data_IF_513415776477
#
_entry.id   IF_513415776477
#
_cell.length_a   1.000
_cell.length_b   1.000
_cell.length_c   1.000
_cell.angle_alpha   90.00
_cell.angle_beta   90.00
_cell.angle_gamma   90.00
#
_symmetry.space_group_name_H-M   'P 1'
#
loop_
_entity.id
_entity.type
_entity.pdbx_description
1 polymer ?
#
# COMPACT_ATOMS: atom_id res chain seq x y z
N UNK A 1 2.41 -5.16 42.04
CA UNK A 1 1.33 -4.94 40.95
C UNK A 1 1.46 -4.20 39.62
N UNK A 2 1.26 -4.34 38.96
CA UNK A 2 0.97 -2.88 38.00
C UNK A 2 -0.34 -2.52 38.43
N UNK A 3 -0.02 -0.93 38.74
CA UNK A 3 -1.56 -0.12 39.03
C UNK A 3 -2.52 -0.05 37.62
N UNK A 4 -3.16 -0.77 37.20
CA UNK A 4 -4.53 -1.03 36.12
C UNK A 4 -4.82 0.82 36.02
N UNK A 5 -4.32 1.98 35.36
CA UNK A 5 -5.17 3.01 34.83
C UNK A 5 -6.33 2.58 34.46
N UNK A 6 -7.07 3.02 34.90
CA UNK A 6 -8.71 2.94 34.75
C UNK A 6 -8.56 4.04 33.77
N UNK A 7 -8.75 4.16 31.92
CA UNK A 7 -8.62 5.44 31.15
C UNK A 7 -10.33 5.65 31.10
N UNK A 8 -10.61 6.74 31.67
CA UNK A 8 -12.26 7.32 31.72
C UNK A 8 -12.45 7.35 30.19
N UNK A 9 -11.51 7.65 29.02
CA UNK A 9 -11.98 7.98 27.65
C UNK A 9 -11.32 7.40 26.94
N UNK A 10 -11.28 7.23 25.28
CA UNK A 10 -10.47 6.83 24.42
C UNK A 10 -10.59 8.41 23.49
N UNK A 11 -9.24 8.72 22.49
CA UNK A 11 -9.45 9.38 21.92
C UNK A 11 -9.17 8.06 20.55
N UNK A 12 -9.40 8.97 18.85
CA UNK A 12 -9.16 7.76 18.12
C UNK A 12 -8.46 6.83 18.04
N UNK A 13 -6.76 7.39 18.13
CA UNK A 13 -6.13 6.02 18.18
C UNK A 13 -6.25 5.46 19.27
N UNK A 14 -6.54 5.52 20.42
CA UNK A 14 -6.40 4.91 21.27
C UNK A 14 -7.26 3.80 21.97
N UNK A 15 -8.92 3.97 20.84
CA UNK A 15 -9.72 3.56 20.83
C UNK A 15 -10.10 2.53 19.70
N UNK A 16 -8.99 2.34 18.70
CA UNK A 16 -8.38 1.79 16.94
C UNK A 16 -7.88 0.79 18.32
N UNK A 17 -6.71 1.13 18.64
CA UNK A 17 -5.86 -0.23 19.62
C UNK A 17 -6.61 -0.51 20.64
N UNK A 18 -7.77 0.08 21.01
CA UNK A 18 -8.40 -0.90 22.44
C UNK A 18 -9.21 -2.01 21.72
N UNK A 19 -9.79 -2.20 20.02
CA UNK A 19 -10.44 -2.53 19.36
C UNK A 19 -9.91 -3.51 18.24
N UNK A 20 -7.84 -3.61 18.70
CA UNK A 20 -7.24 -4.31 17.58
C UNK A 20 -7.17 -3.90 16.72
N UNK A 21 -7.85 -2.81 16.14
CA UNK A 21 -8.53 -2.05 15.23
C UNK A 21 -6.94 -1.38 14.08
N UNK A 22 -6.39 -1.30 12.49
CA UNK A 22 -5.66 -0.21 12.03
C UNK A 22 -6.53 0.75 12.18
N UNK A 23 -5.95 2.30 11.82
CA UNK A 23 -6.31 3.50 11.70
C UNK A 23 -7.69 3.29 10.42
N UNK A 24 -7.05 2.60 9.39
CA UNK A 24 -8.09 2.99 8.41
C UNK A 24 -9.20 2.07 8.80
N UNK A 25 -9.35 1.11 9.33
CA UNK A 25 -9.94 0.25 9.65
C UNK A 25 -11.28 0.62 10.69
N UNK A 26 -10.98 1.75 11.33
CA UNK A 26 -12.02 2.06 12.53
C UNK A 26 -12.50 3.71 11.70
N UNK A 27 -11.55 4.09 10.61
CA UNK A 27 -12.04 4.98 10.02
C UNK A 27 -13.26 4.15 8.70
N UNK A 28 -12.97 3.19 8.81
CA UNK A 28 -14.33 3.23 7.75
C UNK A 28 -15.56 2.26 8.32
N UNK A 29 -14.69 1.88 9.11
CA UNK A 29 -15.82 1.09 10.43
C UNK A 29 -17.05 2.27 10.62
N UNK A 30 -16.62 3.41 11.09
CA UNK A 30 -17.10 4.80 11.45
C UNK A 30 -18.52 5.24 10.87
N UNK A 31 -17.25 4.94 9.07
CA UNK A 31 -18.17 5.76 8.08
C UNK A 31 -19.30 4.68 7.49
N UNK A 32 -19.12 3.74 7.36
CA UNK A 32 -20.40 2.31 7.55
C UNK A 32 -21.06 2.09 8.67
N UNK A 33 -20.87 2.47 9.48
CA UNK A 33 -22.25 2.45 11.07
C UNK A 33 -21.77 1.57 11.57
N UNK A 34 -20.87 0.19 11.59
CA UNK A 34 -20.05 -0.56 11.99
C UNK A 34 -19.76 -0.54 13.31
N UNK A 35 -19.26 0.37 13.35
CA UNK A 35 -18.60 1.17 14.96
C UNK A 35 -19.90 2.40 15.51
N UNK A 36 -19.80 2.48 16.93
CA UNK A 36 -20.58 3.83 16.89
C UNK A 36 -19.86 5.18 16.59
N UNK A 37 -20.13 6.35 16.70
CA UNK A 37 -19.90 7.52 16.83
C UNK A 37 -19.51 8.21 18.51
N UNK A 38 -18.10 8.82 18.13
CA UNK A 38 -17.49 9.67 19.99
C UNK A 38 -18.91 9.98 20.26
N UNK A 39 -19.01 9.42 21.90
CA UNK A 39 -20.12 10.13 22.61
C UNK A 39 -19.54 11.39 23.54
N UNK A 40 -18.40 11.57 23.80
CA UNK A 40 -18.27 12.32 24.26
C UNK A 40 -17.29 13.10 23.57
N UNK A 41 -18.02 14.92 23.61
CA UNK A 41 -17.42 16.27 22.78
C UNK A 41 -17.11 16.04 21.39
N UNK A 42 -17.96 14.96 21.01
CA UNK A 42 -17.87 14.61 19.30
C UNK A 42 -16.24 14.10 19.03
N UNK A 43 -15.32 13.91 19.83
CA UNK A 43 -13.94 13.51 19.95
C UNK A 43 -13.59 12.16 20.62
N UNK A 44 -14.37 12.04 21.49
CA UNK A 44 -13.91 11.24 22.36
C UNK A 44 -14.73 9.62 22.76
N UNK A 45 -14.48 8.53 23.29
CA UNK A 45 -15.43 7.29 23.60
C UNK A 45 -15.35 7.54 24.73
N UNK A 46 -16.12 7.17 25.47
CA UNK A 46 -16.14 6.63 26.99
C UNK A 46 -15.83 5.33 27.41
N UNK A 47 -15.16 5.46 28.33
CA UNK A 47 -14.75 3.48 28.57
C UNK A 47 -15.86 3.21 28.54
N UNK A 48 -17.17 3.07 29.02
CA UNK A 48 -18.14 2.10 28.46
C UNK A 48 -18.55 1.49 27.53
N UNK A 49 -18.85 2.84 26.71
CA UNK A 49 -19.15 2.33 24.93
C UNK A 49 -17.91 1.62 24.69
N UNK A 50 -16.51 1.63 24.89
CA UNK A 50 -15.14 1.09 24.39
C UNK A 50 -15.38 -0.60 25.21
N UNK A 51 -16.04 -0.70 25.84
CA UNK A 51 -16.65 -2.28 26.46
C UNK A 51 -17.16 -2.73 25.73
N UNK A 52 -18.60 -1.80 25.54
CA UNK A 52 -20.12 -2.77 25.03
C UNK A 52 -19.55 -2.86 23.31
N UNK A 53 -18.82 -2.19 23.16
CA UNK A 53 -18.11 -2.57 21.38
C UNK A 53 -16.89 -3.27 21.31
N UNK A 54 -17.05 -3.73 22.26
CA UNK A 54 -15.09 -4.54 21.84
C UNK A 54 -15.02 -5.47 21.03
N UNK A 55 -16.38 -6.59 20.85
CA UNK A 55 -16.61 -7.18 19.99
C UNK A 55 -16.82 -6.65 18.60
N UNK A 56 -16.92 -5.63 18.32
CA UNK A 56 -17.11 -5.46 16.86
C UNK A 56 -16.00 -4.61 16.13
N UNK A 57 -14.58 -4.91 16.77
CA UNK A 57 -13.56 -4.86 15.82
C UNK A 57 -13.27 -5.98 14.89
N UNK A 58 -13.91 -7.37 15.60
CA UNK A 58 -13.44 -8.84 14.88
C UNK A 58 -14.90 -8.12 13.37
N UNK A 59 -16.04 -7.50 13.64
CA UNK A 59 -16.96 -7.14 12.61
C UNK A 59 -16.35 -6.57 11.80
N UNK A 60 -15.76 -5.34 12.01
CA UNK A 60 -15.04 -4.58 11.21
C UNK A 60 -13.95 -5.40 10.73
N UNK A 61 -13.28 -6.24 10.79
CA UNK A 61 -12.14 -7.13 9.89
C UNK A 61 -12.53 -7.74 8.95
N UNK A 62 -13.28 -8.72 9.79
CA UNK A 62 -14.24 -9.46 9.05
C UNK A 62 -14.89 -8.85 7.59
N UNK A 63 -15.23 -7.54 7.81
CA UNK A 63 -16.14 -6.90 6.70
C UNK A 63 -15.65 -6.26 5.92
N UNK A 64 -14.09 -5.62 6.17
CA UNK A 64 -13.38 -5.10 5.05
C UNK A 64 -11.95 -5.57 5.06
N UNK A 65 -11.48 -6.70 5.77
CA UNK A 65 -10.14 -7.38 5.61
C UNK A 65 -9.42 -7.13 6.21
N UNK A 66 -8.15 -7.22 6.56
CA UNK A 66 -6.59 -7.07 6.95
C UNK A 66 -6.19 -6.15 6.28
N UNK A 67 -6.58 -5.96 4.76
CA UNK A 67 -5.43 -5.47 4.26
C UNK A 67 -5.75 -3.93 3.56
N UNK A 68 -5.01 -2.91 3.89
CA UNK A 68 -5.59 -1.58 3.51
C UNK A 68 -5.99 -1.23 2.05
N UNK A 69 -7.29 -0.37 1.75
CA UNK A 69 -7.84 -0.33 0.41
C UNK A 69 -6.90 0.73 -0.21
N UNK A 70 -7.01 0.34 -1.39
CA UNK A 70 -6.34 0.66 -2.58
C UNK A 70 -6.49 2.07 -3.55
N UNK A 71 -6.34 2.48 -3.86
CA UNK A 71 -6.57 3.64 -5.09
C UNK A 71 -6.48 3.06 -6.55
N UNK A 72 -7.93 3.99 -7.48
CA UNK A 72 -7.42 3.56 -8.41
C UNK A 72 -6.36 2.78 -9.59
N UNK A 73 -5.35 3.83 -9.00
CA UNK A 73 -4.35 3.14 -10.21
C UNK A 73 -3.80 1.85 -9.85
N UNK A 74 -3.56 1.32 -8.28
CA UNK A 74 -2.88 0.09 -7.46
C UNK A 74 -4.36 -0.58 -8.16
N UNK A 75 -5.63 -0.59 -7.89
CA UNK A 75 -6.63 -1.72 -8.21
C UNK A 75 -6.06 -1.85 -9.66
N UNK A 76 -6.21 -0.70 -10.71
CA UNK A 76 -5.96 -1.07 -12.16
C UNK A 76 -4.94 -2.06 -12.40
N UNK A 77 -3.73 -1.62 -11.20
CA UNK A 77 -2.58 -2.84 -11.59
C UNK A 77 -2.67 -3.93 -11.38
N UNK A 78 -3.22 -4.11 -9.97
CA UNK A 78 -3.57 -5.48 -9.32
C UNK A 78 -4.54 -6.33 -10.39
N UNK A 79 -5.61 -5.61 -11.03
CA UNK A 79 -6.72 -6.50 -12.33
C UNK A 79 -5.79 -6.79 -13.17
N UNK A 80 -5.20 -5.89 -13.53
CA UNK A 80 -4.02 -6.21 -15.09
C UNK A 80 -3.09 -6.98 -14.54
N UNK A 81 -2.32 -7.25 -13.28
CA UNK A 81 -1.77 -8.58 -12.86
C UNK A 81 -2.48 -9.86 -13.16
N UNK A 82 -3.77 -9.82 -12.45
CA UNK A 82 -4.62 -11.10 -12.24
C UNK A 82 -5.37 -11.39 -13.40
N UNK A 83 -5.77 -10.57 -14.63
CA UNK A 83 -6.72 -11.03 -15.52
C UNK A 83 -5.41 -11.14 -16.94
N UNK A 84 -4.43 -10.30 -16.59
CA UNK A 84 -3.40 -10.93 -17.94
C UNK A 84 -3.32 -9.59 -18.79
N UNK A 85 -4.02 -8.64 -18.55
CA UNK A 85 -4.29 -7.53 -19.55
C UNK A 85 -4.27 -6.22 -18.87
N UNK A 86 -3.97 -5.41 -20.12
CA UNK A 86 -3.87 -4.04 -19.81
C UNK A 86 -5.50 -3.04 -19.04
N UNK A 87 -4.93 -3.38 -18.17
CA UNK A 87 -6.03 -2.74 -17.20
C UNK A 87 -5.65 -1.36 -16.87
N UNK A 88 -6.23 -0.05 -16.93
CA UNK A 88 -6.22 1.16 -16.57
C UNK A 88 -7.13 1.53 -15.90
N UNK A 89 -6.91 2.77 -15.20
CA UNK A 89 -7.54 3.75 -14.01
C UNK A 89 -9.16 3.55 -14.24
N UNK A 90 -9.21 3.83 -15.79
CA UNK A 90 -10.24 4.04 -16.16
C UNK A 90 -11.50 3.11 -16.44
N UNK A 91 -10.87 2.12 -16.49
CA UNK A 91 -11.76 0.75 -16.72
C UNK A 91 -12.20 0.28 -15.27
N UNK A 92 -11.42 0.64 -14.58
CA UNK A 92 -11.77 0.58 -12.94
C UNK A 92 -13.48 1.66 -12.86
N UNK A 93 -12.87 2.84 -12.94
CA UNK A 93 -13.93 3.88 -12.93
C UNK A 93 -15.66 3.32 -13.86
N UNK A 94 -15.21 2.85 -15.17
CA UNK A 94 -16.33 2.06 -15.38
C UNK A 94 -16.68 0.45 -14.89
N UNK A 95 -16.09 -0.21 -14.52
CA UNK A 95 -16.39 -1.29 -13.56
C UNK A 95 -17.19 -1.19 -12.41
N UNK A 96 -17.06 0.69 -11.54
CA UNK A 96 -17.91 1.05 -10.53
C UNK A 96 -18.79 1.62 -11.61
N UNK A 97 -19.08 2.56 -12.48
CA UNK A 97 -20.02 3.21 -12.93
C UNK A 97 -21.25 1.61 -13.60
N UNK A 98 -20.83 0.39 -13.98
CA UNK A 98 -21.54 -0.84 -14.00
C UNK A 98 -22.08 -1.17 -11.91
N UNK A 99 -21.92 -1.07 -11.69
CA UNK A 99 -21.88 -1.50 -10.41
C UNK A 99 -21.21 -3.01 -10.12
N UNK A 100 -20.28 -3.09 -10.59
CA UNK A 100 -19.13 -4.08 -10.65
C UNK A 100 -18.22 -4.48 -9.22
N UNK A 101 -17.86 -3.17 -9.18
CA UNK A 101 -16.80 -2.93 -7.91
C UNK A 101 -17.30 -1.66 -7.37
N UNK A 102 -17.86 -1.77 -6.17
CA UNK A 102 -18.04 -0.76 -5.26
C UNK A 102 -16.67 0.40 -4.52
N UNK A 103 -16.70 1.41 -4.33
CA UNK A 103 -15.91 2.15 -3.99
C UNK A 103 -16.49 2.33 -2.38
N UNK A 104 -15.31 1.53 -1.47
CA UNK A 104 -15.67 1.71 0.02
C UNK A 104 -15.72 3.11 1.07
N UNK A 105 -14.69 3.91 0.49
CA UNK A 105 -14.58 5.00 0.76
C UNK A 105 -14.10 6.21 0.26
N UNK A 106 -13.47 7.24 0.08
CA UNK A 106 -12.88 8.63 -0.17
C UNK A 106 -11.68 9.03 0.49
N UNK A 107 -10.37 8.82 -0.01
CA UNK A 107 -9.33 9.22 0.71
C UNK A 107 -9.15 10.67 -0.38
N UNK A 108 -8.92 11.65 0.50
CA UNK A 108 -8.40 12.85 -0.44
C UNK A 108 -9.29 13.24 -1.59
N UNK A 109 -10.55 13.01 -1.51
CA UNK A 109 -11.52 13.17 -2.24
C UNK A 109 -11.00 12.21 -3.62
N UNK A 110 -10.29 11.19 -3.54
CA UNK A 110 -10.09 10.21 -4.11
C UNK A 110 -10.58 8.42 -3.71
N UNK A 111 -11.78 8.04 -4.69
CA UNK A 111 -11.72 6.35 -4.70
C UNK A 111 -11.10 5.54 -3.60
N UNK A 112 -11.45 4.58 -3.40
CA UNK A 112 -10.80 3.60 -2.55
C UNK A 112 -11.05 2.70 -2.59
N UNK A 113 -10.94 1.15 -2.72
CA UNK A 113 -11.25 -0.32 -3.11
C UNK A 113 -10.85 -1.36 -2.25
N UNK A 114 -11.82 -2.14 -1.69
CA UNK A 114 -11.23 -3.50 -0.84
C UNK A 114 -10.30 -3.97 -2.16
N UNK A 115 -9.19 -4.72 -1.18
CA UNK A 115 -8.50 -5.75 -1.79
C UNK A 115 -9.28 -6.67 -2.17
N UNK A 116 -9.71 -7.73 -1.26
CA UNK A 116 -10.85 -8.27 -1.76
C UNK A 116 -11.63 -8.24 -2.67
N UNK A 117 -12.67 -7.03 -2.84
CA UNK A 117 -13.31 -7.07 -4.09
C UNK A 117 -12.65 -6.87 -5.40
N UNK A 118 -11.51 -5.92 -5.22
CA UNK A 118 -10.87 -6.29 -6.81
C UNK A 118 -10.75 -7.93 -6.81
N UNK A 119 -10.22 -8.73 -6.11
CA UNK A 119 -9.68 -10.41 -5.98
C UNK A 119 -11.13 -11.27 -6.63
N UNK A 120 -12.06 -10.99 -6.07
CA UNK A 120 -13.53 -11.34 -6.28
C UNK A 120 -14.29 -11.04 -7.69
N UNK A 121 -13.89 -9.91 -8.05
CA UNK A 121 -14.28 -9.64 -9.21
C UNK A 121 -14.39 -10.39 -10.41
N UNK A 122 -15.31 -10.15 -11.60
CA UNK A 122 -15.34 -11.74 -12.52
C UNK A 122 -14.07 -10.92 -13.32
N UNK A 123 -13.68 -11.77 -13.42
CA UNK A 123 -12.27 -11.84 -14.72
C UNK A 123 -13.39 -11.38 -16.48
N UNK A 124 -14.22 -11.46 -16.46
CA UNK A 124 -15.12 -11.65 -17.69
C UNK A 124 -15.92 -10.13 -18.02
N UNK A 125 -16.39 -9.89 -16.72
CA UNK A 125 -16.10 -8.33 -16.78
C UNK A 125 -15.02 -7.29 -16.90
N UNK A 126 -14.14 -7.63 -16.39
CA UNK A 126 -13.36 -7.05 -16.61
C UNK A 126 -12.39 -6.97 -17.83
N UNK A 127 -12.28 -8.17 -18.68
CA UNK A 127 -12.13 -8.39 -20.26
C UNK A 127 -12.91 -7.48 -20.69
N UNK A 128 -14.33 -7.78 -20.61
CA UNK A 128 -15.55 -6.42 -21.19
C UNK A 128 -15.30 -5.24 -21.62
N UNK A 129 -14.80 -4.61 -20.27
CA UNK A 129 -14.56 -3.44 -20.69
C UNK A 129 -13.57 -3.10 -20.87
N UNK A 130 -12.06 -3.67 -20.51
CA UNK A 130 -10.93 -3.77 -21.67
C UNK A 130 -10.65 -4.24 -23.06
N UNK A 131 -11.67 -4.92 -23.39
CA UNK A 131 -12.32 -5.12 -24.73
C UNK A 131 -12.93 -4.04 -25.63
N UNK A 132 -13.77 -3.36 -24.91
CA UNK A 132 -14.72 -2.37 -25.15
C UNK A 132 -13.49 -1.21 -25.35
N UNK A 133 -12.46 -0.65 -24.50
CA UNK A 133 -11.76 0.34 -24.55
C UNK A 133 -10.46 0.24 -25.83
N UNK A 134 -10.34 -1.10 -25.83
CA UNK A 134 -8.83 -0.77 -26.48
C UNK A 134 -9.26 -2.02 -28.46
N UNK A 135 -10.44 -2.19 -28.61
CA UNK A 135 -11.05 -2.49 -29.78
C UNK A 135 -10.11 -3.58 -30.28
N UNK A 136 -9.42 -3.40 -31.71
CA UNK A 136 -8.70 -4.16 -32.02
C UNK A 136 -7.13 -4.40 -31.54
N UNK A 137 -7.00 -3.50 -30.51
CA UNK A 137 -5.54 -3.44 -29.95
C UNK A 137 -5.58 -4.17 -28.78
N UNK A 138 -6.89 -5.22 -28.53
CA UNK A 138 -6.46 -5.61 -27.15
C UNK A 138 -5.41 -6.67 -27.22
N UNK A 139 -5.05 -7.41 -27.99
CA UNK A 139 -4.09 -8.72 -28.17
C UNK A 139 -2.68 -7.81 -28.33
N UNK A 140 -2.44 -6.56 -28.50
CA UNK A 140 -1.42 -5.48 -28.03
C UNK A 140 -1.04 -4.94 -26.87
N UNK A 141 -0.18 -4.90 -26.34
CA UNK A 141 0.21 -3.88 -24.95
C UNK A 141 1.79 -2.81 -25.12
N UNK A 142 2.03 -2.03 -24.65
CA UNK A 142 2.94 -1.01 -25.01
C UNK A 142 3.94 -1.50 -23.49
N UNK A 143 5.16 -0.91 -23.49
CA UNK A 143 6.06 -0.88 -22.33
C UNK A 143 5.65 -0.99 -21.12
N UNK A 144 4.78 0.02 -20.89
CA UNK A 144 4.20 0.48 -19.40
C UNK A 144 3.29 -0.71 -19.33
N UNK A 145 2.28 -0.98 -20.37
CA UNK A 145 0.93 -1.97 -19.74
C UNK A 145 1.35 -3.32 -19.36
N UNK A 146 2.47 -3.90 -20.49
CA UNK A 146 3.47 -5.23 -20.45
C UNK A 146 3.93 -5.20 -18.83
N UNK A 147 4.82 -4.12 -18.29
CA UNK A 147 5.55 -4.64 -16.75
C UNK A 147 4.13 -3.97 -16.25
N UNK A 148 3.40 -3.83 -16.07
CA UNK A 148 2.12 -3.48 -15.17
C UNK A 148 1.53 -4.72 -15.10
N UNK A 149 0.78 -5.68 -16.07
CA UNK A 149 0.50 -6.78 -16.71
C UNK A 149 1.91 -7.65 -15.68
N UNK A 150 2.73 -7.73 -15.82
CA UNK A 150 3.96 -8.39 -15.22
C UNK A 150 4.15 -8.41 -13.93
N UNK A 151 3.59 -7.23 -13.09
CA UNK A 151 4.02 -6.12 -11.91
C UNK A 151 5.38 -6.61 -11.88
N UNK A 152 6.03 -6.29 -13.21
CA UNK A 152 7.52 -5.71 -13.18
C UNK A 152 8.12 -4.49 -13.50
N UNK A 153 9.12 -3.71 -12.54
CA UNK A 153 9.77 -2.52 -13.27
C UNK A 153 9.68 -2.62 -14.32
N UNK A 154 9.43 -1.16 -15.16
CA UNK A 154 9.19 -0.81 -16.79
C UNK A 154 11.04 -1.12 -16.87
N UNK A 155 11.78 -0.79 -16.34
CA UNK A 155 13.29 -0.42 -17.24
C UNK A 155 13.53 -2.55 -16.96
N UNK A 156 13.28 -2.90 -15.89
CA UNK A 156 13.18 -4.44 -16.09
C UNK A 156 12.61 -5.04 -16.84
N UNK A 157 11.55 -5.15 -17.61
CA UNK A 157 10.91 -5.47 -18.84
C UNK A 157 11.24 -4.94 -19.95
N UNK A 158 11.61 -3.63 -20.09
CA UNK A 158 12.69 -3.20 -21.42
C UNK A 158 13.95 -4.11 -21.25
N UNK A 159 14.77 -4.46 -20.66
CA UNK A 159 16.24 -4.87 -20.47
C UNK A 159 15.87 -6.40 -21.28
N UNK A 160 14.81 -7.01 -20.37
CA UNK A 160 14.22 -8.68 -20.93
C UNK A 160 13.60 -8.79 -21.99
N UNK A 161 13.06 -7.57 -22.44
CA UNK A 161 11.76 -7.53 -23.81
C UNK A 161 13.50 -7.64 -24.80
N UNK A 162 14.27 -6.70 -24.72
CA UNK A 162 15.72 -6.29 -25.62
C UNK A 162 16.33 -8.12 -25.34
N UNK A 163 16.79 -8.68 -24.38
CA UNK A 163 17.52 -10.09 -24.42
C UNK A 163 16.99 -10.84 -24.86
N UNK A 164 15.28 -10.94 -24.83
CA UNK A 164 15.15 -11.79 -25.32
C UNK A 164 14.41 -11.38 -26.96
N UNK A 165 14.81 -10.42 -27.32
CA UNK A 165 14.16 -10.36 -29.02
C UNK A 165 12.67 -10.03 -29.03
N UNK A 166 12.23 -9.60 -28.38
CA UNK A 166 10.63 -9.43 -28.19
C UNK A 166 10.66 -8.18 -29.30
N UNK A 167 9.88 -8.46 -30.27
CA UNK A 167 9.85 -7.39 -31.50
C UNK A 167 8.25 -6.50 -31.15
N UNK A 168 8.40 -5.73 -32.08
CA UNK A 168 6.99 -4.47 -31.46
C UNK A 168 6.58 -4.60 -32.92
N UNK A 169 5.26 -3.98 -33.11
CA UNK A 169 4.21 -3.47 -34.24
C UNK A 169 4.94 -2.03 -34.49
N UNK A 170 4.03 -2.28 -35.73
CA UNK A 170 3.81 -0.13 -35.68
C UNK A 170 4.06 0.34 -35.35
N UNK A 171 2.97 0.24 -34.06
CA UNK A 171 3.05 1.36 -33.36
C UNK A 171 3.88 1.00 -31.76
N UNK A 172 4.95 0.43 -31.53
CA UNK A 172 5.49 0.21 -30.65
C UNK A 172 5.14 -0.57 -29.83
N UNK A 173 3.82 -1.60 -30.21
CA UNK A 173 3.17 -2.64 -28.95
C UNK A 173 3.92 -4.07 -29.11
N UNK A 174 3.89 -4.65 -28.33
CA UNK A 174 4.32 -6.18 -27.96
C UNK A 174 2.98 -7.21 -28.06
N UNK A 175 3.50 -7.98 -29.08
CA UNK A 175 1.81 -8.86 -28.49
C UNK A 175 1.65 -9.43 -27.30
N UNK A 176 0.16 -9.20 -26.92
CA UNK A 176 0.16 -9.48 -25.43
C UNK A 176 0.73 -11.09 -25.13
N UNK A 177 0.35 -12.24 -26.15
CA UNK A 177 0.76 -13.48 -25.90
C UNK A 177 2.29 -13.49 -25.23
N UNK A 178 3.31 -12.75 -26.25
CA UNK A 178 4.93 -12.55 -25.92
C UNK A 178 5.01 -12.18 -24.40
N UNK A 179 4.54 -10.93 -24.04
CA UNK A 179 4.28 -10.45 -22.63
C UNK A 179 3.66 -11.53 -21.52
N UNK A 180 2.50 -12.17 -22.26
CA UNK A 180 2.00 -13.16 -21.18
C UNK A 180 3.37 -14.77 -20.67
N UNK A 181 3.96 -15.18 -21.97
CA UNK A 181 4.61 -16.43 -22.09
C UNK A 181 5.79 -15.79 -21.25
N UNK A 182 6.30 -14.61 -21.18
CA UNK A 182 7.35 -13.89 -20.66
C UNK A 182 7.05 -14.46 -18.73
N UNK A 183 5.64 -14.03 -18.16
CA UNK A 183 5.11 -14.17 -16.87
C UNK A 183 4.89 -15.22 -16.64
N UNK A 184 4.82 -16.90 -17.45
CA UNK A 184 4.76 -17.88 -17.47
C UNK A 184 6.43 -18.76 -17.01
N UNK A 185 7.25 -17.92 -17.68
CA UNK A 185 8.66 -18.33 -17.57
C UNK A 185 8.79 -18.31 -15.93
N UNK A 186 8.57 -18.94 -15.37
CA UNK A 186 8.87 -19.61 -13.44
C UNK A 186 10.58 -19.35 -13.40
N UNK A 187 11.27 -19.38 -14.24
CA UNK A 187 12.73 -19.25 -13.70
C UNK A 187 13.07 -17.49 -13.60
N UNK A 188 12.51 -16.67 -14.77
CA UNK A 188 12.77 -15.49 -15.00
C UNK A 188 11.62 -14.67 -14.11
N UNK A 189 10.60 -15.45 -13.42
CA UNK A 189 9.77 -14.75 -12.68
C UNK A 189 10.83 -15.05 -11.18
N UNK A 190 10.88 -15.74 -10.97
CA UNK A 190 11.91 -16.13 -9.59
C UNK A 190 13.20 -15.15 -9.54
N UNK A 191 14.12 -14.64 -10.91
CA UNK A 191 14.87 -13.67 -10.66
C UNK A 191 14.75 -12.40 -10.52
N UNK A 192 13.39 -11.78 -10.95
CA UNK A 192 12.61 -10.84 -11.10
C UNK A 192 12.26 -10.45 -9.66
N UNK A 193 11.90 -11.64 -9.30
CA UNK A 193 11.25 -11.16 -7.79
C UNK A 193 12.45 -11.00 -6.85
N UNK A 194 13.65 -11.32 -7.02
CA UNK A 194 15.14 -11.61 -6.19
C UNK A 194 15.69 -9.86 -6.82
N UNK A 195 15.44 -9.68 -7.76
CA UNK A 195 16.10 -8.06 -8.14
C UNK A 195 14.77 -7.14 -7.80
N UNK A 196 13.92 -7.71 -7.82
CA UNK A 196 12.91 -6.57 -7.35
C UNK A 196 13.33 -6.43 -4.94
N UNK A 197 13.55 -7.82 -4.64
CA UNK A 197 13.64 -7.73 -3.58
C UNK A 197 14.76 -6.91 -3.14
N UNK A 198 16.00 -6.91 -4.16
CA UNK A 198 17.32 -6.58 -4.07
C UNK A 198 17.10 -4.62 -4.24
N UNK A 199 16.31 -4.34 -4.91
CA UNK A 199 15.74 -2.85 -5.20
C UNK A 199 15.34 -2.36 -3.58
N UNK A 200 14.38 -3.09 -3.49
CA UNK A 200 14.14 -2.56 -2.21
C UNK A 200 14.54 -2.43 -0.75
N UNK A 201 15.28 -3.74 -0.99
CA UNK A 201 16.38 -3.92 0.60
C UNK A 201 17.20 -2.23 0.52
N UNK A 202 17.46 -2.26 -0.81
CA UNK A 202 19.08 -1.47 -0.91
C UNK A 202 18.13 0.09 -0.95
N UNK A 203 16.92 0.18 -1.41
CA UNK A 203 15.87 1.77 -1.44
C UNK A 203 15.79 1.85 0.49
N UNK A 204 15.52 0.91 1.05
CA UNK A 204 15.25 1.14 2.44
C UNK A 204 16.78 1.70 3.41
N UNK A 205 17.97 0.76 3.39
CA UNK A 205 19.45 1.09 3.54
C UNK A 205 19.49 2.28 3.73
N UNK A 206 18.88 2.89 2.24
CA UNK A 206 19.34 4.06 1.84
C UNK A 206 18.61 4.93 3.09
N UNK A 207 17.73 4.77 3.05
CA UNK A 207 16.34 5.10 3.92
C UNK A 207 16.94 5.76 5.76
N UNK A 208 17.01 4.23 5.73
CA UNK A 208 17.75 4.66 7.09
C UNK A 208 19.69 4.67 7.13
N UNK A 209 20.20 4.84 6.09
CA UNK A 209 21.19 5.93 6.19
C UNK A 209 21.15 7.47 6.65
N UNK A 210 20.16 8.17 5.68
CA UNK A 210 19.56 9.19 5.81
C UNK A 210 18.87 9.82 6.89
N UNK A 211 18.47 8.72 7.66
CA UNK A 211 18.05 9.09 9.17
C UNK A 211 18.36 8.90 9.99
N UNK A 212 19.90 7.96 10.31
CA UNK A 212 20.81 8.15 11.21
C UNK A 212 21.54 9.76 10.99
N UNK A 213 22.23 10.07 9.49
CA UNK A 213 22.24 11.16 9.53
C UNK A 213 21.85 12.44 9.95
N UNK A 214 19.90 12.34 10.39
CA UNK A 214 19.33 13.11 11.31
C UNK A 214 19.76 13.11 12.43
N UNK A 215 19.96 12.06 13.21
CA UNK A 215 19.97 11.18 14.25
C UNK A 215 21.26 12.47 14.94
N UNK A 216 22.51 11.69 13.84
CA UNK A 216 24.38 12.27 14.17
C UNK A 216 23.89 14.19 13.97
N UNK A 217 23.03 14.62 13.39
CA UNK A 217 23.12 15.94 13.16
C UNK A 217 22.53 16.53 13.76
N UNK A 218 21.70 16.00 14.88
CA UNK A 218 21.09 16.24 16.27
C UNK A 218 21.95 16.45 17.29
N UNK A 219 22.64 15.23 17.40
CA UNK A 219 23.69 14.85 18.54
C UNK A 219 25.13 16.04 17.99
N UNK A 220 25.51 16.30 17.13
CA UNK A 220 26.35 17.30 16.91
C UNK A 220 25.75 18.73 17.47
N UNK A 221 24.19 19.02 17.15
CA UNK A 221 24.16 20.09 17.50
C UNK A 221 24.08 20.15 19.24
N UNK A 222 23.38 19.09 20.04
CA UNK A 222 23.94 18.82 21.34
C UNK A 222 25.46 19.22 21.88
N UNK A 223 26.31 18.51 20.65
CA UNK A 223 27.89 19.00 21.79
C UNK A 223 28.27 20.65 21.38
N UNK A 224 27.81 21.19 20.48
CA UNK A 224 27.79 22.78 20.34
C UNK A 224 27.10 23.48 21.45
N UNK A 225 25.56 22.45 21.65
CA UNK A 225 25.13 23.46 23.25
C UNK A 225 26.06 23.16 24.12
N UNK A 226 26.65 22.02 24.15
CA UNK A 226 27.43 22.02 25.51
C UNK A 226 28.51 22.16 25.71
N UNK A 227 29.60 22.83 24.73
CA UNK A 227 30.05 23.63 24.50
C UNK A 227 30.47 25.20 24.45
N UNK A 228 29.32 25.24 24.08
CA UNK A 228 28.76 26.83 24.26
C UNK A 228 29.12 27.90 23.14
N UNK A 229 28.83 26.78 22.02
CA UNK A 229 29.68 26.82 20.69
C UNK A 229 27.86 27.74 19.43
N UNK A 230 26.90 26.99 20.65
CA UNK A 230 25.40 27.81 20.61
C UNK A 230 24.68 27.90 21.64
N UNK A 231 23.71 28.62 21.68
CA UNK A 231 23.10 29.39 22.83
C UNK A 231 21.84 29.41 22.53
N UNK A 232 21.11 28.21 22.19
CA UNK A 232 20.11 27.75 21.85
C UNK A 232 20.10 26.30 22.12
N UNK A 233 19.27 25.56 22.95
CA UNK A 233 19.14 24.17 23.09
C UNK A 233 18.73 23.21 21.43
N UNK A 234 19.35 22.56 21.05
CA UNK A 234 18.54 21.84 19.87
C UNK A 234 16.99 20.95 20.27
N UNK A 235 16.12 21.63 19.22
CA UNK A 235 14.84 21.09 19.87
C UNK A 235 15.14 19.41 19.47
N UNK A 236 14.47 18.78 21.03
CA UNK A 236 14.29 17.04 20.69
C UNK A 236 12.84 16.98 19.55
N UNK A 237 11.95 17.48 19.37
CA UNK A 237 10.70 16.66 18.62
C UNK A 237 11.41 15.84 17.24
N UNK A 238 12.38 16.77 16.08
CA UNK A 238 12.79 15.89 15.30
C UNK A 238 13.84 14.65 15.84
N UNK A 239 14.39 14.60 16.83
CA UNK A 239 15.20 13.61 17.17
C UNK A 239 14.07 12.32 17.54
N UNK A 240 13.11 12.21 18.56
CA UNK A 240 11.98 11.14 18.57
C UNK A 240 10.99 11.11 17.64
N UNK A 241 11.00 11.64 16.28
CA UNK A 241 10.46 11.30 15.33
C UNK A 241 11.22 10.20 14.52
N UNK A 242 12.79 11.06 14.41
CA UNK A 242 13.75 9.99 13.57
C UNK A 242 14.16 8.89 14.45
N UNK A 243 14.60 9.11 15.62
CA UNK A 243 14.49 7.30 16.02
C UNK A 243 13.00 6.46 15.72
N UNK A 244 12.08 7.05 16.21
CA UNK A 244 11.03 6.06 15.64
C UNK A 244 10.98 5.26 14.25
N UNK A 245 11.45 6.06 13.51
CA UNK A 245 11.59 5.81 12.06
C UNK A 245 12.62 5.13 11.91
N UNK A 246 13.67 5.30 12.45
CA UNK A 246 14.72 4.57 12.55
C UNK A 246 14.50 2.80 12.97
N UNK A 247 13.83 2.75 13.95
CA UNK A 247 13.39 2.06 14.33
C UNK A 247 12.06 1.08 13.40
N UNK A 248 11.29 1.59 12.89
CA UNK A 248 10.22 0.89 11.44
C UNK A 248 11.37 0.55 10.71
N UNK A 249 12.09 1.04 10.12
CA UNK A 249 13.09 0.85 8.84
C UNK A 249 14.32 -0.22 8.86
N UNK A 250 14.56 -0.53 10.23
CA UNK A 250 15.06 -1.50 10.75
C UNK A 250 14.67 -2.67 10.88
N UNK A 251 13.05 -2.58 11.51
CA UNK A 251 12.49 -3.99 11.19
C UNK A 251 11.76 -4.39 9.99
N UNK A 252 11.94 -3.72 8.64
CA UNK A 252 11.75 -3.72 7.72
C UNK A 252 13.00 -4.14 6.99
N UNK A 253 14.15 -3.59 7.31
CA UNK A 253 15.72 -4.69 6.68
C UNK A 253 15.15 -5.78 7.09
N UNK A 254 14.92 -6.10 8.33
CA UNK A 254 15.39 -7.32 9.17
C UNK A 254 14.06 -8.20 8.54
N UNK A 255 12.77 -8.20 8.15
CA UNK A 255 11.67 -8.52 7.42
C UNK A 255 12.16 -8.91 5.93
N UNK A 256 13.07 -7.89 5.73
CA UNK A 256 13.07 -8.30 3.91
C UNK A 256 14.18 -9.18 4.24
N UNK A 257 15.47 -9.41 4.84
CA UNK A 257 16.47 -10.39 4.95
C UNK A 257 15.86 -11.66 5.47
N UNK A 258 14.78 -11.76 6.30
CA UNK A 258 14.21 -13.15 6.64
C UNK A 258 13.25 -13.71 5.64
N UNK A 259 13.08 -13.00 4.67
CA UNK A 259 12.20 -13.61 3.67
C UNK A 259 12.69 -14.63 2.69
N UNK A 260 12.07 -15.83 2.45
CA UNK A 260 12.39 -17.00 1.81
C UNK A 260 12.63 -16.57 0.55
N UNK A 261 13.48 -17.46 -0.41
CA UNK A 261 14.22 -16.91 -1.95
C UNK A 261 12.67 -18.08 -2.14
#
# INVERSE_FOLDING_TARGET
MPVQITRRHYGAHQFAGHLGLARWQMRIGLEHGVLPGPDLDGERWSAKLAEEVKGHGERVIARFGDDPPVGSARAAARLAARVGLDVERRDVEVLVAQGDLNVVSNFRGHPVYLLGDLDRLDAGSVRSVVSARKGPLIDTVDSGGAATILSWPRRTFDRIAGERGLTTDRLGRYALADVQALGADETLVREIADEKRDIALTRTRRSEAKIEDVVRGWMLRCDAYLDRDADVPPDTAPLGRAIRALASVRTEITNHEKAPS
#
